data_IF_686702976709
#
_entry.id   IF_686702976709
#
_cell.length_a   1.000
_cell.length_b   1.000
_cell.length_c   1.000
_cell.angle_alpha   90.00
_cell.angle_beta   90.00
_cell.angle_gamma   90.00
#
_symmetry.space_group_name_H-M   'P 1'
#
loop_
_entity.id
_entity.type
_entity.pdbx_description
1 polymer ?
#
# COMPACT_ATOMS: atom_id res chain seq x y z
N UNK A 1 -25.79 6.24 -7.55
CA UNK A 1 -24.77 5.36 -8.48
C UNK A 1 -24.94 6.23 -9.80
N UNK A 2 -23.69 5.95 -10.53
CA UNK A 2 -23.50 6.98 -11.63
C UNK A 2 -23.90 6.30 -13.18
N UNK A 3 -23.92 4.55 -12.84
CA UNK A 3 -24.51 3.92 -13.84
C UNK A 3 -23.22 3.39 -14.23
N UNK A 4 -21.91 4.16 -13.97
CA UNK A 4 -20.86 3.72 -14.73
C UNK A 4 -20.66 2.12 -14.34
N UNK A 5 -19.72 1.07 -15.35
CA UNK A 5 -19.40 -0.08 -15.36
C UNK A 5 -17.75 0.15 -14.86
N UNK A 6 -17.00 0.00 -13.67
CA UNK A 6 -16.20 -0.41 -13.06
C UNK A 6 -15.17 -1.72 -13.55
N UNK A 7 -14.02 -1.98 -13.78
CA UNK A 7 -13.57 -3.31 -14.19
C UNK A 7 -11.95 -3.38 -12.86
N UNK A 8 -11.93 -4.36 -12.80
CA UNK A 8 -10.93 -4.30 -11.80
C UNK A 8 -9.59 -5.57 -12.37
N UNK A 9 -8.20 -5.40 -12.57
CA UNK A 9 -7.52 -6.01 -13.25
C UNK A 9 -6.22 -5.88 -12.15
N UNK A 10 -6.07 -7.27 -11.89
CA UNK A 10 -4.87 -7.23 -10.55
C UNK A 10 -3.96 -8.48 -11.22
N UNK A 11 -3.02 -8.56 -10.74
CA UNK A 11 -1.91 -10.03 -10.49
C UNK A 11 -2.40 -11.05 -9.28
N UNK A 12 -2.42 -12.07 -9.44
CA UNK A 12 -3.03 -13.16 -8.51
C UNK A 12 -4.71 -13.69 -8.61
N UNK A 13 -5.19 -12.65 -9.62
CA UNK A 13 -6.41 -13.46 -9.83
C UNK A 13 -6.62 -13.73 -11.02
N UNK A 14 -8.06 -14.52 -11.30
CA UNK A 14 -7.74 -15.73 -12.55
C UNK A 14 -7.96 -14.84 -13.62
N UNK A 15 -6.81 -14.84 -14.61
CA UNK A 15 -6.82 -13.79 -15.90
C UNK A 15 -8.08 -14.07 -17.09
N UNK A 16 -8.87 -15.54 -17.22
CA UNK A 16 -9.98 -15.65 -17.98
C UNK A 16 -11.15 -14.54 -17.78
N UNK A 17 -11.73 -14.60 -16.24
CA UNK A 17 -12.59 -13.65 -15.77
C UNK A 17 -12.29 -11.88 -16.18
N UNK A 18 -11.03 -11.79 -16.02
CA UNK A 18 -10.42 -10.03 -15.89
C UNK A 18 -10.73 -9.86 -17.59
N UNK A 19 -10.33 -10.77 -18.30
CA UNK A 19 -10.39 -11.04 -19.75
C UNK A 19 -11.97 -10.10 -20.24
N UNK A 20 -13.10 -11.32 -20.04
CA UNK A 20 -14.19 -11.38 -19.71
C UNK A 20 -14.30 -10.05 -19.58
N UNK A 21 -14.04 -9.38 -18.11
CA UNK A 21 -14.87 -8.30 -17.47
C UNK A 21 -14.50 -6.96 -18.78
N UNK A 22 -13.53 -6.90 -18.70
CA UNK A 22 -13.10 -5.81 -19.93
C UNK A 22 -13.38 -6.09 -21.31
N UNK A 23 -13.72 -6.93 -22.00
CA UNK A 23 -14.06 -7.41 -23.45
C UNK A 23 -15.68 -7.09 -23.26
N UNK A 24 -16.44 -7.01 -21.85
CA UNK A 24 -17.84 -7.01 -22.11
C UNK A 24 -17.78 -5.34 -21.77
N UNK A 25 -17.22 -4.22 -22.02
CA UNK A 25 -16.68 -2.80 -21.68
C UNK A 25 -16.69 -2.70 -20.28
N UNK A 26 -16.37 -1.41 -20.16
CA UNK A 26 -15.95 -0.23 -18.57
C UNK A 26 -15.93 1.01 -19.43
N UNK A 27 -16.34 1.87 -18.13
CA UNK A 27 -15.95 2.97 -18.02
C UNK A 27 -14.98 3.52 -17.06
N UNK A 28 -14.62 3.02 -16.34
CA UNK A 28 -13.68 2.64 -15.42
C UNK A 28 -12.77 1.44 -15.51
N UNK A 29 -11.32 1.53 -15.54
CA UNK A 29 -10.91 0.80 -15.52
C UNK A 29 -9.67 0.69 -14.25
N UNK A 30 -9.44 -0.14 -13.27
CA UNK A 30 -8.85 0.27 -12.61
C UNK A 30 -7.36 -1.12 -12.42
N UNK A 31 -6.45 -1.08 -12.21
CA UNK A 31 -5.27 -1.77 -12.84
C UNK A 31 -4.16 -1.43 -12.38
N UNK A 32 -3.37 -2.75 -11.59
CA UNK A 32 -1.83 -2.91 -11.14
C UNK A 32 -1.30 -2.48 -12.69
N UNK A 33 -0.06 -1.99 -12.96
CA UNK A 33 0.83 -1.68 -13.83
C UNK A 33 1.07 -3.03 -14.94
N UNK A 34 1.97 -4.47 -13.84
CA UNK A 34 2.08 -5.59 -14.83
C UNK A 34 1.21 -6.14 -15.25
N UNK A 35 0.15 -6.31 -15.17
CA UNK A 35 -1.23 -7.10 -15.27
C UNK A 35 -1.78 -6.65 -16.55
N UNK A 36 -1.82 -5.16 -16.33
CA UNK A 36 -2.25 -4.33 -17.54
C UNK A 36 -0.94 -4.69 -18.68
N UNK A 37 -0.05 -4.12 -18.45
CA UNK A 37 0.78 -4.40 -19.52
C UNK A 37 0.68 -5.89 -19.93
N UNK A 38 0.91 -6.42 -19.74
CA UNK A 38 0.33 -8.56 -19.89
C UNK A 38 -1.09 -8.30 -20.40
N UNK A 39 -1.73 -8.03 -20.27
CA UNK A 39 -2.98 -7.63 -21.39
C UNK A 39 -3.11 -6.80 -23.04
N UNK A 40 -2.56 -5.98 -22.57
CA UNK A 40 -2.08 -4.69 -23.41
C UNK A 40 -1.31 -5.52 -24.66
N UNK A 41 0.11 -6.13 -24.11
CA UNK A 41 0.54 -6.64 -24.78
C UNK A 41 0.28 -8.28 -25.65
N UNK A 42 -0.85 -8.43 -24.86
CA UNK A 42 -1.14 -10.00 -25.72
C UNK A 42 -2.62 -9.37 -26.49
N UNK A 43 -2.60 -8.36 -26.70
CA UNK A 43 -4.33 -7.51 -27.41
C UNK A 43 -5.49 -7.83 -26.78
N UNK A 44 -5.27 -8.55 -25.72
CA UNK A 44 -6.55 -8.07 -24.68
C UNK A 44 -7.27 -7.00 -24.09
N UNK A 45 -6.69 -6.15 -24.16
CA UNK A 45 -7.30 -4.68 -23.85
C UNK A 45 -6.37 -3.59 -24.71
N UNK A 46 -7.49 -2.67 -25.12
CA UNK A 46 -6.83 -1.53 -25.64
C UNK A 46 -6.98 -0.13 -25.02
N UNK A 47 -6.18 1.08 -24.88
CA UNK A 47 -6.33 2.04 -24.42
C UNK A 47 -6.82 3.05 -24.71
N UNK A 48 -6.78 2.83 -26.37
CA UNK A 48 -7.11 3.80 -27.37
C UNK A 48 -7.95 4.96 -27.31
N UNK A 49 -9.07 4.69 -26.64
CA UNK A 49 -10.52 5.50 -26.12
C UNK A 49 -9.96 5.87 -24.88
N UNK A 50 -9.20 5.76 -24.10
CA UNK A 50 -8.40 6.40 -22.79
C UNK A 50 -8.69 8.38 -22.68
N UNK A 51 -9.66 8.81 -21.99
CA UNK A 51 -9.26 10.33 -22.06
C UNK A 51 -9.22 10.74 -20.67
N UNK A 52 -8.91 9.74 -19.48
CA UNK A 52 -8.07 10.26 -18.32
C UNK A 52 -7.36 8.89 -18.11
N UNK A 53 -6.62 9.21 -18.03
CA UNK A 53 -5.39 8.72 -17.59
C UNK A 53 -4.70 8.86 -15.89
N UNK A 54 -4.65 7.52 -14.85
CA UNK A 54 -4.77 8.32 -13.49
C UNK A 54 -3.61 7.47 -12.90
N UNK A 55 -2.38 7.87 -12.44
CA UNK A 55 -1.33 7.37 -11.76
C UNK A 55 -1.67 7.43 -10.07
N UNK A 56 -1.88 6.63 -9.60
CA UNK A 56 -2.37 6.86 -7.68
C UNK A 56 -0.93 6.33 -7.12
N UNK A 57 -0.51 6.88 -6.21
CA UNK A 57 0.87 6.03 -5.61
C UNK A 57 2.16 6.34 -6.50
N UNK A 58 2.10 7.18 -7.14
CA UNK A 58 3.20 7.09 -7.86
C UNK A 58 4.25 6.64 -7.12
N UNK A 59 4.90 7.59 -6.03
CA UNK A 59 6.35 7.47 -4.98
C UNK A 59 6.46 5.62 -5.18
N UNK A 60 5.58 4.95 -4.60
CA UNK A 60 5.27 3.47 -4.57
C UNK A 60 5.31 2.85 -5.77
N UNK A 61 4.64 2.68 -6.75
CA UNK A 61 5.02 2.00 -7.93
C UNK A 61 6.98 2.57 -8.27
N UNK A 62 7.18 3.64 -8.04
CA UNK A 62 8.73 3.75 -8.14
C UNK A 62 9.74 3.12 -7.56
N UNK A 63 9.38 2.94 -6.15
CA UNK A 63 9.71 1.86 -5.07
C UNK A 63 9.68 0.51 -5.29
N UNK A 64 8.85 -0.10 -5.75
CA UNK A 64 8.65 -1.86 -6.49
C UNK A 64 8.88 -1.88 -7.64
N UNK A 65 9.28 -0.90 -8.19
CA UNK A 65 9.98 -1.11 -9.70
C UNK A 65 8.96 -1.16 -10.52
N UNK A 66 7.97 -0.76 -11.11
CA UNK A 66 6.81 -0.82 -11.72
C UNK A 66 7.05 0.55 -12.60
N UNK A 67 7.83 0.96 -12.77
CA UNK A 67 8.02 2.55 -13.36
C UNK A 67 8.56 2.39 -14.89
N UNK A 68 9.09 1.25 -15.55
CA UNK A 68 9.04 0.56 -17.04
C UNK A 68 7.80 0.10 -16.94
N UNK A 69 6.85 -0.71 -16.39
CA UNK A 69 5.58 -1.19 -16.86
C UNK A 69 4.70 0.59 -17.13
N UNK A 70 4.92 1.42 -16.26
CA UNK A 70 4.01 2.66 -15.97
C UNK A 70 4.32 3.41 -17.97
N UNK A 71 5.91 3.20 -18.29
CA UNK A 71 6.59 4.05 -19.43
C UNK A 71 5.91 3.14 -20.67
N UNK A 72 5.72 1.95 -20.66
CA UNK A 72 4.65 1.41 -21.67
C UNK A 72 3.59 1.28 -21.89
N UNK A 73 2.71 1.06 -20.89
CA UNK A 73 1.47 1.66 -21.10
C UNK A 73 1.37 2.96 -21.30
N UNK A 74 1.93 4.02 -20.75
CA UNK A 74 1.48 5.26 -21.43
C UNK A 74 2.00 5.17 -22.71
N UNK A 75 2.74 4.77 -23.09
CA UNK A 75 3.38 4.95 -24.68
C UNK A 75 1.92 4.27 -25.87
N UNK A 76 0.93 3.34 -25.19
CA UNK A 76 0.00 3.08 -25.76
C UNK A 76 -1.69 3.76 -25.80
N UNK A 77 -1.47 4.90 -24.75
CA UNK A 77 -2.15 5.75 -24.74
C UNK A 77 -2.92 6.89 -26.36
N UNK A 78 -3.90 7.23 -26.44
CA UNK A 78 -4.20 8.13 -27.72
C UNK A 78 -3.10 9.71 -27.25
N UNK A 79 -3.01 10.18 -27.97
CA UNK A 79 -1.98 11.53 -27.82
C UNK A 79 -3.05 12.71 -26.96
N UNK A 80 -4.21 12.63 -26.96
CA UNK A 80 -4.99 13.24 -26.48
C UNK A 80 -6.05 13.06 -25.24
N UNK A 81 -5.21 13.08 -23.82
CA UNK A 81 -6.17 12.80 -22.91
C UNK A 81 -5.26 13.62 -21.91
N UNK A 82 -5.96 13.37 -20.90
CA UNK A 82 -5.51 14.07 -19.46
C UNK A 82 -4.96 13.38 -18.49
N UNK A 83 -3.91 13.51 -18.09
CA UNK A 83 -3.12 12.74 -17.09
C UNK A 83 -3.05 13.41 -15.63
N UNK A 84 -3.85 12.31 -14.49
CA UNK A 84 -3.80 13.23 -13.25
C UNK A 84 -2.47 12.26 -12.33
N UNK A 85 -2.05 12.72 -11.72
CA UNK A 85 -0.65 11.97 -10.81
C UNK A 85 -1.04 12.98 -9.50
N UNK A 86 -1.21 11.31 -8.46
CA UNK A 86 -1.26 11.14 -6.94
C UNK A 86 0.21 10.60 -6.24
N UNK A 87 0.64 11.35 -6.11
CA UNK A 87 1.59 10.82 -4.57
C UNK A 87 1.83 11.55 -3.71
N UNK A 88 2.09 10.93 -2.25
CA UNK A 88 2.35 10.90 -1.06
C UNK A 88 3.72 11.76 -1.20
N UNK A 89 4.57 11.26 -1.75
CA UNK A 89 6.36 12.25 -1.99
C UNK A 89 6.68 12.12 -3.49
N UNK A 90 7.20 13.43 -3.36
CA UNK A 90 7.95 13.88 -5.02
C UNK A 90 9.86 13.96 -4.61
N UNK A 91 10.08 12.58 -4.43
CA UNK A 91 11.70 12.42 -4.61
C UNK A 91 12.46 12.92 -5.88
N UNK A 92 13.34 13.82 -5.98
CA UNK A 92 13.98 14.02 -7.40
C UNK A 92 13.69 12.76 -8.96
N UNK A 93 14.21 11.62 -8.34
CA UNK A 93 13.50 10.57 -9.66
C UNK A 93 12.43 10.61 -9.72
N UNK A 94 11.44 10.83 -8.93
CA UNK A 94 9.75 11.47 -9.68
C UNK A 94 9.55 12.59 -10.23
N UNK A 95 10.00 13.55 -9.89
CA UNK A 95 10.23 14.60 -10.43
C UNK A 95 10.91 14.68 -11.67
N UNK A 96 11.94 14.06 -12.37
CA UNK A 96 12.36 14.36 -13.32
C UNK A 96 11.50 13.56 -14.25
N UNK A 97 11.10 12.25 -13.63
CA UNK A 97 10.20 11.53 -14.67
C UNK A 97 8.72 12.26 -14.97
N UNK A 98 8.34 12.71 -13.87
CA UNK A 98 6.83 13.21 -13.92
C UNK A 98 7.33 14.67 -14.77
N UNK A 99 8.11 15.66 -15.32
CA UNK A 99 8.98 16.70 -16.26
C UNK A 99 8.88 16.35 -17.88
N UNK A 100 9.02 14.69 -17.73
CA UNK A 100 9.26 13.61 -19.58
C UNK A 100 8.18 13.40 -19.69
N UNK A 101 7.09 13.64 -18.70
CA UNK A 101 5.49 12.17 -19.01
C UNK A 101 4.60 13.54 -18.99
N UNK A 102 4.23 14.81 -18.51
CA UNK A 102 3.53 15.41 -18.17
C UNK A 102 4.06 17.13 -18.86
N UNK A 103 3.01 17.36 -19.59
CA UNK A 103 2.86 18.61 -20.57
C UNK A 103 2.46 19.97 -19.68
N UNK A 104 3.34 20.92 -18.83
CA UNK A 104 2.53 22.15 -18.40
C UNK A 104 1.97 20.88 -17.32
N UNK A 105 2.33 20.35 -16.25
CA UNK A 105 0.97 19.98 -15.45
C UNK A 105 1.31 21.04 -13.94
N UNK A 106 -0.39 21.14 -13.88
CA UNK A 106 -0.63 22.62 -12.22
C UNK A 106 -0.14 21.36 -11.29
N UNK A 107 0.33 21.86 -10.58
CA UNK A 107 0.90 21.44 -9.20
C UNK A 107 -0.31 21.65 -7.96
N UNK A 108 -0.68 20.55 -7.28
CA UNK A 108 -1.20 21.05 -6.32
C UNK A 108 -1.07 20.05 -4.71
N UNK A 109 -0.31 20.85 -3.95
CA UNK A 109 0.01 20.51 -2.68
C UNK A 109 -0.79 20.97 -1.86
N UNK A 110 -1.29 19.88 -0.72
CA UNK A 110 -2.52 19.62 0.33
C UNK A 110 -1.67 19.73 1.39
N UNK A 111 -0.51 19.34 1.76
CA UNK A 111 0.00 19.26 2.88
C UNK A 111 1.63 19.19 3.11
N UNK A 112 2.43 19.72 3.50
CA UNK A 112 3.58 19.66 3.99
C UNK A 112 4.49 18.54 3.80
N UNK A 113 5.10 17.89 3.06
CA UNK A 113 5.83 16.07 3.30
C UNK A 113 6.56 16.47 4.35
N UNK A 114 6.22 15.06 5.75
CA UNK A 114 7.57 15.33 6.46
C UNK A 114 6.90 15.81 8.18
N UNK A 115 5.62 15.90 8.10
CA UNK A 115 4.96 16.17 9.78
C UNK A 115 4.19 15.05 9.69
N UNK A 116 4.51 14.51 11.24
CA UNK A 116 3.17 13.81 11.74
C UNK A 116 2.84 14.52 12.30
N UNK A 117 1.13 14.40 12.26
CA UNK A 117 0.17 14.84 13.06
C UNK A 117 0.68 15.53 14.06
N UNK A 118 0.16 16.24 14.69
CA UNK A 118 0.09 17.11 15.78
C UNK A 118 -0.30 16.79 17.10
N UNK A 119 -1.24 15.19 16.30
CA UNK A 119 -2.32 14.61 17.53
C UNK A 119 -0.93 13.10 18.19
N UNK A 120 0.12 13.14 17.43
CA UNK A 120 1.04 12.06 17.83
C UNK A 120 1.46 12.28 18.68
N UNK A 121 1.82 11.15 19.84
CA UNK A 121 3.19 11.35 20.53
C UNK A 121 4.00 10.21 20.38
N UNK A 122 4.71 10.42 19.94
CA UNK A 122 6.37 9.89 19.79
C UNK A 122 7.11 9.44 20.64
N UNK A 123 7.73 8.23 20.77
CA UNK A 123 8.48 7.87 21.67
C UNK A 123 9.17 6.81 21.46
N UNK A 124 10.80 6.92 21.12
CA UNK A 124 11.82 5.93 21.18
C UNK A 124 12.11 5.58 22.07
N UNK A 125 12.52 3.80 22.10
CA UNK A 125 12.60 3.00 23.01
C UNK A 125 14.00 2.13 22.87
N UNK A 126 15.23 2.66 23.57
CA UNK A 126 16.30 2.27 22.73
C UNK A 126 16.62 0.65 23.58
N UNK A 127 16.53 0.13 23.05
CA UNK A 127 16.63 -1.90 23.38
C UNK A 127 17.73 -2.78 22.49
N UNK A 128 18.49 -3.56 22.73
CA UNK A 128 19.33 -4.50 22.43
C UNK A 128 18.67 -5.53 21.82
N UNK A 129 18.80 -5.88 20.41
CA UNK A 129 18.41 -6.48 19.58
C UNK A 129 17.64 -8.06 20.10
N UNK A 130 18.10 -8.65 20.77
CA UNK A 130 17.67 -9.73 21.80
C UNK A 130 16.41 -9.53 22.41
N UNK A 131 16.33 -8.10 23.48
CA UNK A 131 15.26 -8.18 23.68
C UNK A 131 14.53 -7.44 23.51
N UNK A 132 14.05 -7.05 21.90
CA UNK A 132 12.77 -6.28 21.53
C UNK A 132 11.50 -6.81 21.30
N UNK A 133 11.86 -8.65 21.63
CA UNK A 133 10.45 -9.21 21.03
C UNK A 133 9.77 -8.98 22.93
N UNK A 134 10.81 -9.29 23.78
CA UNK A 134 10.40 -8.71 25.42
C UNK A 134 9.55 -7.36 25.66
N UNK A 135 10.15 -6.22 25.09
CA UNK A 135 10.23 -4.88 24.89
C UNK A 135 8.58 -4.90 24.62
N UNK A 136 8.41 -5.44 23.20
CA UNK A 136 6.67 -5.34 22.23
C UNK A 136 6.09 -6.12 23.28
N UNK A 137 5.89 -7.25 23.85
CA UNK A 137 5.14 -7.82 24.90
C UNK A 137 4.96 -6.75 25.95
N UNK A 138 5.90 -6.12 26.85
CA UNK A 138 5.89 -5.41 27.63
C UNK A 138 4.88 -4.00 27.41
N UNK A 139 5.48 -3.41 25.87
CA UNK A 139 4.42 -2.15 25.76
C UNK A 139 3.62 -2.33 25.70
N UNK A 140 3.10 -3.78 24.67
CA UNK A 140 1.54 -3.80 24.48
C UNK A 140 0.51 -3.92 25.71
N UNK A 141 1.56 -4.98 27.00
CA UNK A 141 0.62 -4.63 27.90
C UNK A 141 0.82 -3.40 29.03
N UNK A 142 1.52 -2.54 28.84
CA UNK A 142 1.32 -1.19 29.27
C UNK A 142 0.87 -0.26 29.31
N UNK A 143 0.40 -0.38 27.64
CA UNK A 143 -0.44 0.43 26.66
C UNK A 143 -2.07 0.22 27.82
N UNK A 144 -2.47 1.14 28.34
CA UNK A 144 -3.42 0.97 29.61
C UNK A 144 -4.37 2.07 29.47
N UNK A 145 -5.80 1.91 29.21
CA UNK A 145 -6.61 0.89 29.17
C UNK A 145 -6.67 0.15 28.18
N UNK A 146 -6.48 -1.54 27.98
CA UNK A 146 -6.13 -2.14 26.73
C UNK A 146 -6.43 -1.44 25.65
N UNK A 147 -4.77 -1.11 24.71
CA UNK A 147 -5.32 -0.84 23.40
C UNK A 147 -6.18 -1.91 22.87
N UNK A 148 -7.02 -1.43 22.09
CA UNK A 148 -8.07 -2.09 20.84
C UNK A 148 -7.07 -2.73 19.66
N UNK A 149 -6.36 -1.68 19.31
CA UNK A 149 -5.80 -1.63 18.06
C UNK A 149 -4.49 -1.26 17.92
N UNK A 150 -3.85 -2.09 18.03
CA UNK A 150 -1.97 -2.10 17.38
C UNK A 150 -1.54 -2.54 15.87
N UNK A 151 -1.33 -1.47 15.79
CA UNK A 151 -0.59 -2.18 14.17
C UNK A 151 1.07 -2.06 14.53
N UNK A 152 2.12 -3.11 14.24
CA UNK A 152 3.06 -3.64 14.56
C UNK A 152 4.11 -3.34 13.16
N UNK A 153 4.86 -2.60 12.49
CA UNK A 153 5.81 -2.58 10.93
C UNK A 153 6.94 -3.40 11.74
N UNK A 154 7.79 -4.45 10.85
CA UNK A 154 8.95 -5.07 10.70
C UNK A 154 9.53 -5.11 9.35
N UNK A 155 10.41 -5.08 9.13
CA UNK A 155 10.93 -4.41 7.63
C UNK A 155 11.44 -6.08 6.65
N UNK A 156 10.90 -6.83 7.66
CA UNK A 156 11.06 -8.54 6.82
C UNK A 156 9.82 -9.46 6.87
N UNK A 157 9.62 -9.91 5.98
CA UNK A 157 8.41 -11.12 6.50
C UNK A 157 8.54 -12.12 7.10
N UNK A 158 9.93 -12.50 7.27
CA UNK A 158 10.48 -13.39 8.39
C UNK A 158 10.50 -12.27 9.46
N UNK A 159 10.76 -11.34 9.52
CA UNK A 159 10.29 -10.63 10.99
C UNK A 159 9.05 -10.47 11.30
N UNK A 160 7.80 -10.56 10.56
CA UNK A 160 6.68 -10.55 10.88
C UNK A 160 6.20 -11.79 11.38
N UNK A 161 6.47 -13.05 10.51
CA UNK A 161 6.51 -14.19 11.43
C UNK A 161 7.17 -14.70 12.32
N UNK A 162 8.45 -14.24 12.78
CA UNK A 162 8.63 -14.56 14.01
C UNK A 162 7.75 -13.22 14.89
N UNK A 163 8.16 -12.09 14.90
CA UNK A 163 6.70 -11.38 15.99
C UNK A 163 5.28 -12.09 16.01
N UNK A 164 4.97 -12.55 14.83
CA UNK A 164 3.58 -12.93 14.82
C UNK A 164 3.63 -14.45 15.92
N UNK A 165 4.97 -15.44 15.99
CA UNK A 165 4.94 -16.27 16.79
C UNK A 165 5.45 -15.78 18.27
N UNK A 166 5.95 -15.10 18.37
CA UNK A 166 5.91 -14.45 19.78
C UNK A 166 5.12 -14.28 20.26
N UNK A 167 4.19 -13.36 19.90
CA UNK A 167 2.81 -12.87 20.49
C UNK A 167 1.98 -13.58 20.67
N UNK A 168 1.66 -14.56 19.08
CA UNK A 168 0.61 -15.56 19.61
C UNK A 168 0.75 -16.28 20.53
N UNK A 169 2.10 -17.00 20.98
CA UNK A 169 2.74 -17.65 21.92
C UNK A 169 1.98 -16.62 23.34
N UNK A 170 2.32 -15.93 23.52
CA UNK A 170 2.12 -15.12 24.80
C UNK A 170 0.65 -14.67 24.91
N UNK A 171 -0.06 -15.25 23.76
CA UNK A 171 -1.56 -15.27 24.24
C UNK A 171 -2.64 -13.79 23.56
N UNK A 172 -1.36 -12.90 23.01
CA UNK A 172 -2.24 -11.84 22.22
C UNK A 172 -2.94 -12.43 21.02
N UNK A 173 -3.96 -11.51 20.85
CA UNK A 173 -5.04 -11.64 19.38
C UNK A 173 -4.15 -11.14 18.49
N UNK A 174 -3.58 -11.92 17.55
CA UNK A 174 -2.53 -11.17 16.76
C UNK A 174 -3.09 -12.04 14.78
N UNK A 175 -2.63 -11.21 14.07
CA UNK A 175 -2.70 -12.05 12.72
C UNK A 175 -1.74 -10.92 11.87
N UNK A 176 -1.46 -11.48 10.50
CA UNK A 176 -0.30 -11.14 9.88
C UNK A 176 -0.55 -10.60 8.42
N UNK A 177 0.35 -9.58 7.91
CA UNK A 177 -0.08 -8.99 6.44
C UNK A 177 1.60 -8.79 6.00
N UNK A 178 1.87 -9.51 5.11
CA UNK A 178 3.39 -9.67 3.81
C UNK A 178 2.42 -10.04 2.70
N UNK A 179 3.30 -9.78 1.41
CA UNK A 179 3.63 -9.91 0.67
C UNK A 179 2.97 -11.64 0.05
N UNK A 180 3.95 -12.53 0.62
CA UNK A 180 3.63 -13.96 0.73
C UNK A 180 2.48 -14.40 1.14
N UNK A 181 1.71 -13.83 1.72
CA UNK A 181 0.41 -14.41 2.46
C UNK A 181 -0.58 -13.76 1.05
N UNK A 182 -1.37 -14.58 0.62
CA UNK A 182 -2.91 -14.78 -0.39
C UNK A 182 -3.44 -13.96 -0.10
N UNK A 183 -4.07 -12.59 -0.97
CA UNK A 183 -4.56 -11.72 -1.39
C UNK A 183 -5.71 -11.85 -0.20
N UNK A 184 -6.32 -13.39 -0.42
CA UNK A 184 -7.56 -13.40 0.65
C UNK A 184 -7.69 -13.75 2.15
N UNK A 185 -6.07 -14.26 2.09
CA UNK A 185 -5.77 -13.73 3.91
C UNK A 185 -5.45 -12.74 4.19
N UNK A 186 -4.60 -11.96 3.98
CA UNK A 186 -4.56 -10.60 3.66
C UNK A 186 -5.90 -9.54 3.76
N UNK A 187 -6.68 -9.71 3.32
CA UNK A 187 -8.01 -9.35 3.17
C UNK A 187 -8.75 -9.45 4.84
N UNK A 188 -8.38 -10.33 4.90
CA UNK A 188 -9.62 -11.29 6.35
C UNK A 188 -8.89 -10.94 7.20
N UNK A 189 -7.56 -10.94 7.38
CA UNK A 189 -6.56 -10.08 8.54
C UNK A 189 -6.82 -8.69 9.18
N UNK A 190 -6.77 -7.90 7.88
CA UNK A 190 -7.49 -6.66 7.85
C UNK A 190 -8.89 -6.25 8.31
N UNK A 191 -9.52 -7.25 7.88
CA UNK A 191 -10.90 -7.01 8.36
C UNK A 191 -11.17 -7.06 9.58
N UNK A 192 -10.58 -8.55 9.95
CA UNK A 192 -10.23 -8.94 11.68
C UNK A 192 -9.86 -7.49 12.45
N UNK A 193 -8.65 -7.32 12.34
CA UNK A 193 -8.44 -6.05 12.90
C UNK A 193 -9.31 -4.31 12.81
N UNK A 194 -9.73 -4.11 11.64
CA UNK A 194 -10.98 -3.33 11.47
C UNK A 194 -12.05 -3.30 12.56
N UNK A 195 -12.56 -4.59 12.72
CA UNK A 195 -13.54 -4.92 13.34
C UNK A 195 -13.22 -5.57 14.74
N UNK A 196 -11.85 -5.49 15.38
CA UNK A 196 -11.53 -5.62 16.87
C UNK A 196 -11.65 -7.02 17.04
N UNK A 197 -11.45 -7.98 16.04
CA UNK A 197 -11.67 -9.56 16.26
C UNK A 197 -10.43 -9.97 16.80
N UNK A 198 -8.96 -8.92 16.12
CA UNK A 198 -7.67 -9.02 16.48
C UNK A 198 -7.09 -7.82 17.54
N UNK A 199 -6.23 -7.93 18.58
CA UNK A 199 -5.62 -6.58 19.15
C UNK A 199 -4.78 -6.03 17.97
N UNK A 200 -3.43 -7.01 17.15
CA UNK A 200 -2.23 -6.69 17.01
C UNK A 200 -2.55 -7.04 15.52
N UNK A 201 -1.92 -6.13 15.14
CA UNK A 201 -1.44 -6.28 13.39
C UNK A 201 -0.23 -6.29 13.19
N UNK A 202 0.76 -7.18 12.65
CA UNK A 202 2.18 -7.59 12.31
C UNK A 202 1.90 -7.42 10.67
N UNK A 203 2.88 -6.49 10.18
CA UNK A 203 2.81 -6.38 8.87
C UNK A 203 4.12 -5.76 8.19
N UNK A 204 4.75 -6.16 7.14
CA UNK A 204 5.54 -4.90 6.71
C UNK A 204 5.56 -3.93 6.35
N UNK A 205 6.40 -2.72 6.59
CA UNK A 205 6.93 -1.62 5.96
C UNK A 205 5.80 -1.19 4.99
N UNK A 206 5.83 -1.81 3.54
CA UNK A 206 5.94 -1.96 2.06
C UNK A 206 3.97 -2.24 2.00
N UNK A 207 3.64 -2.55 2.91
CA UNK A 207 1.81 -2.60 3.52
C UNK A 207 1.46 -1.47 4.37
N UNK A 208 1.92 -0.86 5.15
CA UNK A 208 1.51 0.24 5.33
C UNK A 208 1.00 1.06 5.03
N UNK A 209 1.26 1.34 3.64
CA UNK A 209 0.29 2.82 3.07
C UNK A 209 -0.60 1.92 2.00
N UNK A 210 -2.40 2.66 2.71
CA UNK A 210 -3.36 2.16 2.02
C UNK A 210 -4.32 0.67 3.24
N UNK A 211 -3.57 1.31 4.32
CA UNK A 211 -4.14 0.37 5.50
C UNK A 211 -4.85 1.92 5.75
N UNK A 212 -5.77 1.98 5.27
CA UNK A 212 -7.18 2.87 5.93
C UNK A 212 -7.83 2.05 7.17
N UNK A 213 -7.61 1.80 8.38
CA UNK A 213 -7.80 1.70 9.84
C UNK A 213 -8.02 3.02 10.47
N UNK A 214 -9.55 3.34 10.90
CA UNK A 214 -9.55 4.31 11.73
C UNK A 214 -9.76 3.95 13.41
N UNK A 215 -9.00 4.56 14.12
CA UNK A 215 -8.74 4.20 15.48
C UNK A 215 -7.79 3.35 15.98
N UNK A 216 -6.73 3.69 15.15
CA UNK A 216 -5.56 2.48 15.85
C UNK A 216 -4.87 3.53 16.82
N UNK A 217 -4.88 2.39 17.85
CA UNK A 217 -4.60 3.80 19.31
C UNK A 217 -2.63 3.30 19.19
N UNK A 218 -1.98 2.65 18.82
CA UNK A 218 -0.66 2.47 18.33
C UNK A 218 -0.05 2.10 17.63
N UNK A 219 0.84 2.77 16.66
CA UNK A 219 1.96 2.40 15.80
C UNK A 219 3.42 1.58 16.37
N UNK A 220 3.76 0.54 16.73
CA UNK A 220 4.63 0.16 16.58
C UNK A 220 5.87 0.13 15.16
N UNK A 221 6.94 0.93 14.78
CA UNK A 221 8.23 0.45 14.50
C UNK A 221 8.62 -0.09 14.60
N UNK A 222 8.89 -1.77 15.08
CA UNK A 222 9.88 -3.03 15.39
C UNK A 222 10.96 -2.87 15.14
N UNK A 223 11.01 -2.98 13.76
CA UNK A 223 12.45 -1.84 12.32
C UNK A 223 11.90 -0.47 12.66
N UNK A 224 12.97 -0.30 12.69
CA UNK A 224 13.13 1.39 11.96
C UNK A 224 13.07 1.56 10.60
N UNK A 225 11.75 2.09 9.60
CA UNK A 225 12.24 1.91 8.45
C UNK A 225 13.68 2.76 7.74
N UNK A 226 13.94 2.20 6.29
CA UNK A 226 15.44 2.51 6.30
C UNK A 226 15.32 3.81 5.74
N UNK A 227 14.28 4.19 5.12
CA UNK A 227 13.41 5.12 4.50
C UNK A 227 12.75 6.31 5.39
N UNK A 228 13.00 7.32 5.58
CA UNK A 228 12.25 7.84 6.42
C UNK A 228 11.09 8.50 5.81
N UNK A 229 10.73 8.25 4.84
CA UNK A 229 9.30 8.72 4.58
C UNK A 229 8.72 7.42 4.62
N UNK A 230 9.18 6.01 4.96
CA UNK A 230 8.13 5.37 4.93
C UNK A 230 7.60 5.50 6.94
N UNK A 231 8.40 6.21 7.58
CA UNK A 231 7.96 6.22 9.19
C UNK A 231 7.35 7.38 9.15
N UNK A 232 7.10 8.39 8.68
CA UNK A 232 5.86 9.48 8.64
C UNK A 232 4.50 9.06 8.05
#
# INVERSE_FOLDING_TARGET
>A
STGQRAVIITGGAKLKRQISAVQAGCDLLVATPGRLLDLIEHHQVSLRNIKVFILDEADRMLDMGFWPSVRRIMNTLPSEHQTLLFSATLPPSITSTIDNMLHDPTMIEIARTGQTADTVEERLCPVVQGQKIELLESLIRSLCPVPERILVFCRTKLRVDSVYAALNNAGFKVDVMHADRPQGARTRALTKFRNGTIQVLVATDVMSRGIDVQGIDAVVNFDVPLDPEDYV
#
